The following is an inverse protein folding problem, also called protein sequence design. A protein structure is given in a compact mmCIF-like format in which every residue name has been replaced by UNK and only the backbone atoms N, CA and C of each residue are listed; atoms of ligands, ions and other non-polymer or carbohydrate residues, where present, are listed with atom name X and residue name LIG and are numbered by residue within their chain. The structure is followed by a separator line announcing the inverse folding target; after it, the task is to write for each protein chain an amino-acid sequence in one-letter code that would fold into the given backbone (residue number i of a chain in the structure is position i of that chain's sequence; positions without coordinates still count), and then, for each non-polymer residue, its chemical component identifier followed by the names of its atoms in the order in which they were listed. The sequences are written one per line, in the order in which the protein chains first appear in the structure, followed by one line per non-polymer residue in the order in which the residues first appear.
data_IF_245823106758
#
_entry.id   IF_245823106758
#
_cell.length_a   1.000
_cell.length_b   1.000
_cell.length_c   1.000
_cell.angle_alpha   90.00
_cell.angle_beta   90.00
_cell.angle_gamma   90.00
#
_symmetry.space_group_name_H-M   'P 1'
#
loop_
_entity.id
_entity.type
_entity.pdbx_description
1 polymer ?
#
# COMPACT_ATOMS: atom_id res chain seq x y z
N UNK A 1 -40.05 -17.99 -13.22
CA UNK A 1 -40.81 -18.48 -12.87
C UNK A 1 -41.45 -17.24 -11.93
N UNK A 2 -42.24 -16.63 -12.05
CA UNK A 2 -43.29 -15.81 -13.34
C UNK A 2 -43.69 -14.79 -12.96
N UNK A 3 -44.09 -14.11 -14.28
CA UNK A 3 -45.28 -13.43 -14.69
C UNK A 3 -45.69 -12.00 -13.86
N UNK A 4 -45.18 -10.65 -15.05
CA UNK A 4 -45.57 -9.22 -15.40
C UNK A 4 -47.18 -8.96 -14.82
N UNK A 5 -47.97 -8.35 -14.88
CA UNK A 5 -47.24 -7.00 -14.69
C UNK A 5 -49.23 -6.20 -14.20
N UNK A 6 -49.04 -5.47 -14.21
CA UNK A 6 -50.90 -4.41 -13.87
C UNK A 6 -50.34 -3.09 -15.00
N UNK A 7 -50.82 -3.29 -16.47
CA UNK A 7 -51.53 -2.13 -16.93
C UNK A 7 -52.83 -1.23 -16.79
N UNK A 8 -53.16 -0.16 -16.40
CA UNK A 8 -54.52 0.39 -16.35
C UNK A 8 -54.77 1.49 -17.58
N UNK A 9 -55.58 1.18 -18.93
CA UNK A 9 -55.95 1.88 -19.74
C UNK A 9 -57.41 1.17 -19.88
N UNK A 10 -58.37 2.16 -20.01
CA UNK A 10 -58.51 3.16 -21.03
C UNK A 10 -59.78 4.20 -20.77
N UNK A 11 -59.75 5.57 -21.54
CA UNK A 11 -61.02 5.56 -22.71
C UNK A 11 -61.06 6.50 -23.33
N UNK A 12 -61.21 6.76 -24.47
CA UNK A 12 -61.16 7.55 -25.50
C UNK A 12 -62.96 8.51 -25.60
N UNK A 13 -63.12 9.31 -26.32
CA UNK A 13 -62.66 9.81 -27.73
C UNK A 13 -63.47 11.12 -28.02
N UNK A 14 -62.16 11.20 -29.31
CA UNK A 14 -62.60 12.43 -30.55
C UNK A 14 -63.26 13.78 -30.47
N UNK A 15 -62.57 14.70 -30.56
CA UNK A 15 -63.12 15.65 -31.50
C UNK A 15 -62.48 17.00 -31.62
N UNK A 16 -62.04 17.26 -32.95
CA UNK A 16 -61.57 17.96 -33.81
C UNK A 16 -60.99 19.46 -33.23
N UNK A 17 -60.02 20.41 -34.33
CA UNK A 17 -59.58 21.70 -34.25
C UNK A 17 -57.71 21.96 -34.83
N UNK A 18 -58.13 21.85 -36.41
CA UNK A 18 -57.33 22.92 -37.19
C UNK A 18 -55.61 23.13 -36.79
N UNK A 19 -54.85 22.57 -37.60
CA UNK A 19 -53.93 23.18 -38.51
C UNK A 19 -52.60 24.30 -37.48
N UNK A 20 -51.52 23.71 -38.81
CA UNK A 20 -50.19 24.51 -38.82
C UNK A 20 -48.89 24.51 -37.85
N UNK A 21 -47.94 24.05 -38.49
CA UNK A 21 -46.86 23.80 -38.66
C UNK A 21 -45.72 23.30 -38.96
N UNK A 22 -45.44 22.59 -39.90
CA UNK A 22 -44.21 21.97 -39.99
C UNK A 22 -42.94 22.88 -39.91
N UNK A 23 -42.27 22.61 -38.28
CA UNK A 23 -40.98 22.59 -37.94
C UNK A 23 -39.90 21.71 -37.89
N UNK A 24 -39.31 21.34 -38.82
CA UNK A 24 -38.17 20.29 -38.87
C UNK A 24 -37.52 20.94 -38.05
N UNK A 25 -37.03 20.04 -37.17
CA UNK A 25 -35.85 20.51 -35.77
C UNK A 25 -34.83 19.85 -36.53
N UNK A 26 -33.56 20.21 -37.16
CA UNK A 26 -32.55 19.45 -37.20
C UNK A 26 -32.24 19.58 -36.20
N UNK A 27 -31.32 18.47 -36.01
CA UNK A 27 -31.10 17.58 -34.59
C UNK A 27 -29.00 18.07 -34.85
N UNK A 28 -28.78 19.38 -34.22
CA UNK A 28 -27.28 19.92 -34.25
C UNK A 28 -27.09 18.68 -33.03
N UNK A 29 -26.53 17.49 -33.19
CA UNK A 29 -25.29 17.05 -32.62
C UNK A 29 -24.46 17.94 -31.99
N UNK A 30 -24.77 18.66 -30.95
CA UNK A 30 -23.52 19.18 -30.26
C UNK A 30 -22.39 18.23 -29.85
N UNK A 31 -21.19 18.33 -31.14
CA UNK A 31 -20.18 17.28 -30.71
C UNK A 31 -19.39 18.39 -29.60
N UNK A 32 -19.29 18.16 -28.37
CA UNK A 32 -18.66 18.08 -27.72
C UNK A 32 -17.18 17.37 -28.28
N UNK A 33 -16.54 18.19 -28.15
CA UNK A 33 -15.14 17.61 -28.29
C UNK A 33 -14.55 17.18 -26.44
N UNK A 34 -14.65 16.05 -26.32
CA UNK A 34 -14.34 15.78 -25.51
C UNK A 34 -12.42 15.97 -25.50
N UNK A 35 -11.78 17.02 -25.14
CA UNK A 35 -11.03 17.65 -24.98
C UNK A 35 -10.68 16.09 -23.68
N UNK A 36 -10.08 14.98 -24.40
CA UNK A 36 -8.83 14.12 -23.71
C UNK A 36 -7.55 15.28 -23.35
N UNK A 37 -7.70 15.70 -22.09
CA UNK A 37 -6.42 16.44 -22.13
C UNK A 37 -5.24 15.47 -22.38
N UNK A 38 -4.36 16.29 -23.24
CA UNK A 38 -2.83 15.88 -23.60
C UNK A 38 -2.10 15.42 -22.70
N UNK A 39 -2.00 14.26 -22.05
CA UNK A 39 -0.63 14.12 -21.36
C UNK A 39 0.22 15.24 -20.91
N UNK A 40 0.98 15.77 -20.14
CA UNK A 40 1.12 16.74 -20.54
C UNK A 40 2.51 16.29 -19.66
N UNK A 41 3.03 15.41 -18.52
CA UNK A 41 3.91 14.65 -17.86
C UNK A 41 4.58 13.37 -18.36
N UNK A 42 5.06 12.79 -18.57
CA UNK A 42 5.04 11.44 -18.19
C UNK A 42 4.98 10.58 -17.22
N UNK A 43 4.54 9.81 -16.96
CA UNK A 43 3.73 8.45 -15.89
C UNK A 43 4.77 7.80 -15.59
N UNK A 44 5.11 7.57 -14.02
CA UNK A 44 5.79 6.65 -13.93
C UNK A 44 4.60 5.64 -12.92
N UNK A 45 4.83 3.94 -13.17
CA UNK A 45 3.91 3.01 -12.63
C UNK A 45 4.92 2.03 -12.62
N UNK A 46 4.17 1.04 -11.50
CA UNK A 46 4.74 -0.41 -12.24
C UNK A 46 3.81 -1.43 -12.06
N UNK A 47 4.34 -2.40 -12.77
CA UNK A 47 3.05 -3.44 -12.90
C UNK A 47 3.39 -4.49 -11.88
N UNK A 48 2.48 -5.60 -11.67
CA UNK A 48 2.64 -6.22 -10.27
C UNK A 48 2.11 -7.74 -11.35
N UNK A 49 2.25 -9.03 -10.18
CA UNK A 49 1.50 -9.99 -10.69
C UNK A 49 0.37 -10.53 -9.45
N UNK A 50 -0.62 -10.24 -10.64
CA UNK A 50 -1.73 -10.48 -9.67
C UNK A 50 -2.11 -11.65 -8.44
N UNK A 51 -2.33 -11.46 -7.46
CA UNK A 51 -2.81 -12.31 -6.58
C UNK A 51 -4.24 -11.93 -6.39
N UNK A 52 -4.93 -13.03 -5.81
CA UNK A 52 -6.53 -13.21 -5.66
C UNK A 52 -7.06 -13.30 -4.34
N UNK A 53 -5.86 -14.00 -3.41
CA UNK A 53 -6.09 -14.56 -2.04
C UNK A 53 -5.43 -12.46 -1.36
N UNK A 54 -6.48 -12.33 -0.62
CA UNK A 54 -5.86 -10.75 0.34
C UNK A 54 -5.97 -11.83 1.83
N UNK A 55 -4.33 -11.95 2.23
CA UNK A 55 -4.21 -12.01 3.76
C UNK A 55 -2.78 -12.44 3.63
N UNK A 56 -1.94 -11.67 4.09
CA UNK A 56 -0.18 -11.16 4.64
C UNK A 56 0.59 -11.04 3.04
N UNK A 57 -0.10 -10.65 2.37
CA UNK A 57 0.21 -10.54 0.47
C UNK A 57 0.32 -9.33 0.64
N UNK A 58 0.98 -8.87 -0.94
CA UNK A 58 1.45 -7.68 -1.64
C UNK A 58 -0.24 -6.58 -1.79
N UNK A 59 -1.15 -7.28 -2.04
CA UNK A 59 -2.07 -6.88 -2.47
C UNK A 59 -3.35 -6.39 -1.01
N UNK A 60 -2.72 -7.13 0.09
CA UNK A 60 -3.54 -7.04 1.25
C UNK A 60 -3.23 -6.01 2.31
N UNK A 61 -4.20 -5.78 3.15
CA UNK A 61 -3.82 -4.48 4.30
C UNK A 61 -2.59 -4.70 4.56
N UNK A 62 -3.10 -5.46 5.75
CA UNK A 62 -1.55 -5.86 6.83
C UNK A 62 -0.86 -7.03 5.89
N UNK A 63 0.64 -7.12 6.84
CA UNK A 63 1.71 -7.90 6.07
C UNK A 63 2.20 -7.64 4.84
N UNK A 64 1.70 -6.64 3.83
CA UNK A 64 1.45 -6.31 2.66
C UNK A 64 3.13 -6.04 2.35
N UNK A 65 4.24 -5.67 3.60
CA UNK A 65 5.44 -5.31 3.47
C UNK A 65 6.63 -6.27 3.05
N UNK A 66 5.66 -7.63 3.09
CA UNK A 66 6.55 -9.44 3.17
C UNK A 66 7.43 -9.18 1.88
N UNK A 67 8.46 -9.38 1.38
CA UNK A 67 9.54 -9.95 0.52
C UNK A 67 9.18 -11.41 -0.13
N UNK A 68 8.32 -12.05 0.47
CA UNK A 68 8.41 -13.78 0.51
C UNK A 68 8.22 -13.93 -0.76
N UNK A 69 8.48 -15.02 -1.57
CA UNK A 69 7.49 -15.60 -2.93
C UNK A 69 6.07 -15.62 -2.86
N UNK A 70 5.57 -16.16 -1.37
CA UNK A 70 4.04 -15.95 -1.27
C UNK A 70 3.48 -14.69 -1.56
N UNK A 71 4.03 -14.04 -0.60
CA UNK A 71 3.91 -12.77 -0.50
C UNK A 71 3.44 -11.94 -1.61
N UNK A 72 5.03 -11.38 -2.07
CA UNK A 72 5.20 -10.93 -3.44
C UNK A 72 5.45 -11.69 -3.92
N UNK A 73 4.51 -12.47 -5.07
CA UNK A 73 4.89 -13.00 -5.97
C UNK A 73 6.05 -12.21 -7.28
N UNK A 74 7.06 -13.15 -7.92
CA UNK A 74 8.10 -12.22 -8.54
C UNK A 74 7.29 -12.10 -9.69
N UNK A 75 7.88 -11.08 -10.57
CA UNK A 75 7.05 -10.50 -11.76
C UNK A 75 6.51 -8.78 -11.74
N UNK A 76 6.62 -8.30 -12.72
CA UNK A 76 6.15 -6.76 -12.47
C UNK A 76 7.29 -6.06 -12.57
N UNK A 77 6.97 -4.69 -13.34
CA UNK A 77 8.36 -3.84 -13.58
C UNK A 77 8.50 -2.34 -12.94
N UNK A 78 9.35 -1.92 -13.09
CA UNK A 78 8.66 -0.18 -13.01
C UNK A 78 9.10 0.00 -14.58
N UNK A 79 8.17 1.24 -14.64
CA UNK A 79 7.68 1.70 -16.27
C UNK A 79 7.65 3.20 -16.33
N UNK A 80 7.61 3.99 -17.19
CA UNK A 80 7.43 5.05 -17.72
C UNK A 80 7.02 5.22 -18.74
N UNK A 81 5.39 5.44 -18.85
CA UNK A 81 5.15 6.22 -20.28
C UNK A 81 5.24 7.48 -20.48
N UNK A 82 5.82 8.15 -21.93
CA UNK A 82 6.56 9.26 -21.88
C UNK A 82 4.66 10.23 -22.58
N UNK A 83 4.95 11.11 -22.81
CA UNK A 83 3.68 11.93 -23.57
C UNK A 83 3.31 11.39 -24.90
N UNK A 84 4.14 10.92 -25.65
CA UNK A 84 3.72 10.43 -27.23
C UNK A 84 2.93 8.84 -26.87
N UNK A 85 2.90 8.15 -25.50
CA UNK A 85 1.90 7.29 -25.28
C UNK A 85 3.18 6.48 -25.89
N UNK A 86 4.54 5.99 -25.66
CA UNK A 86 5.43 5.20 -25.72
C UNK A 86 5.82 4.63 -24.39
N UNK A 87 6.20 3.62 -24.48
CA UNK A 87 6.75 3.07 -23.13
C UNK A 87 8.06 2.47 -22.80
N UNK A 88 8.56 2.55 -21.52
CA UNK A 88 9.88 1.97 -21.32
C UNK A 88 10.08 1.26 -20.04
N UNK A 89 10.61 0.27 -19.67
CA UNK A 89 10.89 -0.99 -18.82
C UNK A 89 12.08 -0.11 -18.29
N UNK A 90 12.10 0.45 -17.04
CA UNK A 90 13.00 1.08 -16.47
C UNK A 90 13.85 -0.52 -16.04
N UNK A 91 13.08 -1.16 -15.24
CA UNK A 91 14.13 -2.27 -14.61
C UNK A 91 14.52 -2.88 -15.35
N UNK A 92 14.17 -3.48 -16.18
CA UNK A 92 14.51 -4.46 -17.31
C UNK A 92 15.15 -3.98 -18.10
N UNK A 93 15.65 -2.56 -18.52
CA UNK A 93 16.41 -1.96 -19.41
C UNK A 93 17.63 -1.57 -18.55
N UNK A 94 17.42 -1.29 -16.87
CA UNK A 94 18.75 -1.40 -16.42
C UNK A 94 19.39 -2.65 -16.00
N UNK A 95 18.55 -3.82 -16.53
CA UNK A 95 19.22 -5.45 -16.38
C UNK A 95 18.93 -6.04 -15.38
N UNK A 96 17.72 -5.33 -14.74
CA UNK A 96 16.95 -6.39 -13.16
C UNK A 96 15.72 -6.68 -14.24
N UNK A 97 15.13 -7.66 -13.18
CA UNK A 97 14.09 -9.07 -14.03
C UNK A 97 14.44 -9.62 -15.06
N UNK A 98 13.50 -10.77 -15.26
CA UNK A 98 13.77 -12.02 -16.23
C UNK A 98 12.20 -12.40 -17.00
N UNK A 99 12.72 -12.42 -18.12
CA UNK A 99 11.22 -12.98 -19.28
C UNK A 99 11.40 -14.66 -18.97
N UNK A 100 10.15 -15.07 -18.61
CA UNK A 100 9.55 -16.63 -18.71
C UNK A 100 10.06 -16.73 -16.90
N UNK A 101 10.45 -17.94 -16.92
CA UNK A 101 10.89 -18.74 -15.42
C UNK A 101 11.29 -17.79 -14.49
N UNK A 102 11.29 -17.25 -13.37
CA UNK A 102 12.12 -16.84 -12.38
C UNK A 102 13.13 -17.80 -11.47
N UNK A 103 13.69 -17.03 -11.42
CA UNK A 103 15.35 -17.56 -10.72
C UNK A 103 15.83 -16.37 -9.70
N UNK A 104 17.68 -16.35 -9.82
CA UNK A 104 18.40 -15.07 -9.45
C UNK A 104 17.96 -13.71 -9.45
N UNK A 105 17.58 -13.73 -11.12
CA UNK A 105 17.65 -11.88 -11.18
C UNK A 105 15.62 -11.72 -11.16
N UNK A 106 14.87 -12.52 -10.59
CA UNK A 106 13.53 -12.23 -10.71
C UNK A 106 13.34 -10.75 -9.45
N UNK A 107 12.33 -10.59 -10.51
CA UNK A 107 11.73 -9.07 -8.97
C UNK A 107 10.79 -9.06 -9.04
N UNK A 108 9.77 -8.08 -7.62
CA UNK A 108 8.85 -7.79 -7.40
C UNK A 108 9.59 -6.34 -7.65
N UNK A 109 8.47 -5.44 -7.89
CA UNK A 109 8.44 -4.05 -8.07
C UNK A 109 7.16 -3.38 -7.10
N UNK A 110 7.45 -1.95 -6.38
CA UNK A 110 6.03 -1.48 -5.92
C UNK A 110 6.48 -0.01 -5.37
N UNK A 111 5.42 0.53 -4.94
CA UNK A 111 5.53 2.14 -4.28
C UNK A 111 6.49 3.22 -5.12
N UNK A 112 6.50 3.38 -6.23
CA UNK A 112 7.37 4.25 -7.00
C UNK A 112 7.21 5.80 -6.73
N UNK A 113 7.83 6.53 -5.97
CA UNK A 113 7.75 7.95 -6.22
C UNK A 113 8.86 8.76 -6.43
N UNK A 114 8.40 9.84 -7.13
CA UNK A 114 9.30 10.31 -8.23
C UNK A 114 9.98 12.15 -7.18
N UNK A 115 11.29 12.22 -7.60
CA UNK A 115 11.93 13.26 -6.82
C UNK A 115 11.24 14.41 -7.03
N UNK A 116 11.15 15.18 -6.37
CA UNK A 116 10.58 16.57 -6.76
C UNK A 116 11.37 17.36 -7.86
N UNK A 117 12.86 17.19 -8.23
CA UNK A 117 13.68 17.43 -9.65
C UNK A 117 13.14 17.10 -10.80
N UNK A 118 12.17 15.82 -10.49
CA UNK A 118 11.84 14.93 -11.89
C UNK A 118 13.15 14.30 -12.40
N UNK A 119 14.38 14.09 -11.66
CA UNK A 119 15.39 13.39 -12.34
C UNK A 119 15.21 11.92 -12.10
N UNK A 120 15.20 11.72 -10.66
CA UNK A 120 14.88 10.33 -10.54
C UNK A 120 13.61 9.69 -9.40
N UNK A 121 13.37 8.47 -9.72
CA UNK A 121 12.53 7.91 -8.76
C UNK A 121 12.80 6.69 -7.88
N UNK A 122 12.04 7.32 -6.77
CA UNK A 122 12.46 5.69 -5.45
C UNK A 122 11.28 4.56 -5.96
N UNK A 123 11.94 3.83 -5.15
CA UNK A 123 10.58 2.82 -5.42
C UNK A 123 11.60 1.56 -4.35
N UNK A 124 10.49 0.74 -4.80
CA UNK A 124 11.11 -1.06 -2.83
C UNK A 124 10.85 -1.96 -4.30
N UNK A 125 11.86 -2.94 -3.94
CA UNK A 125 11.91 -3.75 -4.86
C UNK A 125 12.24 -5.15 -3.86
N UNK A 126 12.20 -6.45 -4.40
CA UNK A 126 12.91 -7.67 -4.40
C UNK A 126 13.54 -8.16 -5.21
N UNK A 127 15.02 -8.50 -4.88
CA UNK A 127 15.29 -9.15 -5.90
C UNK A 127 15.71 -10.88 -5.79
N UNK A 128 15.65 -11.62 -6.37
CA UNK A 128 15.72 -13.17 -6.30
C UNK A 128 13.84 -13.88 -6.31
N UNK A 129 14.64 -15.20 -6.64
CA UNK A 129 13.43 -16.49 -6.48
C UNK A 129 14.43 -17.89 -6.09
N UNK A 130 13.88 -18.97 -4.86
CA UNK A 130 14.34 -19.66 -4.09
C UNK A 130 14.53 -20.63 -5.24
N UNK A 131 15.94 -21.04 -5.32
CA UNK A 131 16.21 -22.45 -5.74
C UNK A 131 14.71 -23.64 -5.70
N UNK A 132 14.54 -24.33 -6.03
CA UNK A 132 13.52 -25.24 -6.04
C UNK A 132 13.80 -26.32 -4.69
N UNK A 133 13.02 -26.20 -3.82
CA UNK A 133 13.39 -26.66 -1.91
C UNK A 133 13.88 -25.59 -1.06
N UNK A 134 14.75 -24.84 -1.54
CA UNK A 134 15.12 -23.62 -0.93
C UNK A 134 14.17 -22.45 0.01
N UNK A 135 13.99 -22.27 1.47
CA UNK A 135 13.84 -21.19 1.85
C UNK A 135 14.66 -20.10 2.15
N UNK A 136 14.50 -19.28 1.00
CA UNK A 136 15.58 -17.95 1.16
C UNK A 136 14.85 -16.61 1.68
N UNK A 137 15.46 -15.90 2.44
CA UNK A 137 15.06 -14.52 3.41
C UNK A 137 15.00 -13.62 2.07
N UNK A 138 13.54 -12.85 1.60
CA UNK A 138 13.79 -12.53 0.62
C UNK A 138 13.00 -10.53 1.25
N UNK A 139 13.37 -9.36 0.98
CA UNK A 139 13.06 -8.31 1.65
C UNK A 139 13.02 -7.18 0.45
N UNK A 140 12.17 -6.18 0.68
CA UNK A 140 11.86 -5.42 -0.21
C UNK A 140 13.01 -4.37 0.31
N UNK A 141 13.60 -3.36 -0.79
CA UNK A 141 14.65 -2.96 0.07
C UNK A 141 14.35 -1.35 -1.49
N UNK A 142 14.96 -0.43 -0.93
CA UNK A 142 14.74 1.23 -1.52
C UNK A 142 15.45 1.05 -2.54
N UNK A 143 15.30 1.30 -3.67
CA UNK A 143 16.16 1.53 -5.01
C UNK A 143 16.17 3.09 -5.43
N UNK A 144 16.67 3.83 -5.87
CA UNK A 144 16.71 5.17 -6.78
C UNK A 144 17.09 4.94 -8.14
N UNK A 145 16.45 5.63 -9.56
CA UNK A 145 16.52 4.90 -10.84
C UNK A 145 16.38 6.42 -10.88
N UNK A 146 17.68 6.57 -12.26
CA UNK A 146 17.98 8.25 -12.76
C UNK A 146 18.19 7.38 -14.39
N UNK A 147 18.28 8.75 -15.02
CA UNK A 147 17.99 8.03 -16.67
C UNK A 147 16.61 8.23 -17.26
N UNK A 148 15.72 8.85 -16.92
CA UNK A 148 14.66 8.69 -17.07
C UNK A 148 14.10 9.15 -18.36
N UNK A 149 15.24 9.88 -19.08
CA UNK A 149 14.45 10.25 -20.75
C UNK A 149 14.56 9.06 -21.38
N UNK A 150 13.52 9.22 -22.20
CA UNK A 150 13.32 8.55 -23.37
C UNK A 150 14.65 7.43 -24.31
N UNK A 151 15.75 8.53 -24.36
CA UNK A 151 16.99 8.45 -25.28
C UNK A 151 18.17 7.69 -24.21
N UNK A 152 18.01 8.29 -22.77
CA UNK A 152 19.07 8.18 -21.86
C UNK A 152 18.75 6.12 -21.41
N UNK A 153 19.93 5.42 -20.98
CA UNK A 153 19.64 4.45 -20.42
C UNK A 153 19.81 4.52 -18.40
N UNK A 154 18.72 3.71 -17.89
CA UNK A 154 18.19 4.08 -16.96
C UNK A 154 19.56 3.47 -16.18
N UNK A 155 19.70 4.11 -14.91
CA UNK A 155 20.69 3.58 -13.83
C UNK A 155 19.56 3.13 -12.65
N UNK A 156 19.74 2.00 -12.21
CA UNK A 156 19.16 1.73 -10.56
C UNK A 156 20.26 1.15 -9.63
N UNK A 157 20.02 1.97 -8.39
CA UNK A 157 20.99 1.84 -7.53
C UNK A 157 20.28 1.43 -6.35
N UNK A 158 20.66 0.77 -5.45
CA UNK A 158 20.25 0.76 -3.89
C UNK A 158 20.58 1.77 -3.02
N UNK A 159 19.09 2.00 -2.17
CA UNK A 159 19.34 3.83 -1.46
C UNK A 159 20.51 2.98 -0.47
N UNK A 160 21.29 3.59 -0.18
CA UNK A 160 22.44 3.35 0.92
C UNK A 160 22.14 3.43 2.02
N UNK A 161 22.48 2.59 3.14
CA UNK A 161 22.26 2.83 4.54
C UNK A 161 21.22 2.95 5.15
N UNK A 162 20.39 2.22 4.07
CA UNK A 162 18.91 1.54 4.70
C UNK A 162 18.71 0.46 5.11
N UNK A 163 18.54 0.11 6.40
CA UNK A 163 17.98 -1.29 7.02
C UNK A 163 18.00 -2.48 6.03
N UNK A 164 19.13 -2.95 6.06
CA UNK A 164 19.14 -4.32 4.89
C UNK A 164 18.98 -5.48 5.65
N UNK A 165 18.24 -5.63 6.96
CA UNK A 165 17.73 -6.77 7.60
C UNK A 165 16.45 -6.86 7.48
N UNK A 166 15.90 -6.08 7.04
CA UNK A 166 14.55 -5.82 7.20
C UNK A 166 13.91 -5.20 5.91
N UNK A 167 12.43 -5.33 5.87
CA UNK A 167 11.58 -4.70 4.52
C UNK A 167 11.51 -3.26 4.73
N UNK A 168 12.01 -2.95 3.76
CA UNK A 168 11.85 -1.33 3.58
C UNK A 168 11.12 -0.98 1.95
N UNK A 169 9.55 -0.47 2.47
CA UNK A 169 9.03 -0.17 1.41
C UNK A 169 7.82 1.51 1.38
N UNK A 170 7.35 1.28 0.72
CA UNK A 170 6.46 3.03 0.59
C UNK A 170 7.39 3.88 0.64
N UNK A 171 8.39 4.19 0.11
CA UNK A 171 9.25 5.61 0.37
C UNK A 171 8.38 6.54 -0.60
N UNK A 172 9.22 7.95 0.14
CA UNK A 172 8.86 9.10 -0.25
C UNK A 172 9.84 9.71 -0.20
N UNK A 173 10.27 11.24 -1.00
CA UNK A 173 11.40 12.50 -0.44
C UNK A 173 10.79 13.34 0.44
N UNK A 174 11.44 13.57 1.13
CA UNK A 174 11.51 14.99 1.86
C UNK A 174 12.02 15.76 1.14
N UNK A 175 11.46 17.44 1.21
CA UNK A 175 12.20 18.30 0.47
C UNK A 175 14.23 18.42 1.10
N UNK A 176 14.36 17.95 1.73
CA UNK A 176 15.33 18.23 2.55
C UNK A 176 16.31 16.64 1.84
N UNK A 177 15.96 16.39 0.81
CA UNK A 177 16.41 14.89 0.16
C UNK A 177 16.76 14.03 0.84
N UNK A 178 15.99 13.99 2.55
CA UNK A 178 15.48 12.64 3.19
C UNK A 178 14.72 11.96 2.59
N UNK A 179 14.92 10.33 2.93
CA UNK A 179 13.61 9.61 2.57
C UNK A 179 13.09 9.33 3.88
N UNK A 180 11.69 9.28 3.64
CA UNK A 180 10.07 8.73 4.59
C UNK A 180 9.74 7.06 4.12
N UNK A 181 9.80 6.51 4.84
CA UNK A 181 9.90 5.02 4.31
C UNK A 181 8.95 3.97 5.37
N UNK A 182 8.62 3.07 5.00
CA UNK A 182 7.77 2.22 6.12
C UNK A 182 8.81 1.17 6.23
N UNK A 183 9.18 0.50 7.82
CA UNK A 183 10.13 -0.57 7.76
C UNK A 183 9.53 -1.53 8.79
N UNK A 184 9.44 -2.78 8.54
CA UNK A 184 9.35 -3.92 9.92
C UNK A 184 10.41 -3.86 10.54
N UNK A 185 11.59 -2.85 10.97
CA UNK A 185 12.62 -2.97 11.75
C UNK A 185 12.27 -2.67 13.55
N UNK A 186 12.45 -3.25 13.99
CA UNK A 186 11.86 -2.92 15.91
C UNK A 186 12.39 -1.80 15.83
N UNK A 187 11.84 -1.14 16.85
CA UNK A 187 12.39 0.00 17.56
C UNK A 187 13.97 -0.26 18.23
N UNK A 188 15.19 0.75 17.62
CA UNK A 188 15.87 0.13 18.14
C UNK A 188 16.96 -0.83 17.39
N UNK A 189 16.22 -1.82 16.38
CA UNK A 189 16.82 -2.63 15.77
C UNK A 189 17.18 -4.18 16.48
N UNK A 190 16.12 -4.08 17.75
CA UNK A 190 16.06 -5.42 18.68
C UNK A 190 15.71 -6.57 17.63
N UNK A 191 16.95 -7.00 17.10
CA UNK A 191 16.25 -8.21 16.16
C UNK A 191 15.39 -9.30 17.09
N UNK A 192 15.95 -9.50 18.46
CA UNK A 192 14.41 -10.55 19.22
C UNK A 192 13.33 -9.98 19.32
N UNK A 193 12.92 -8.95 18.69
CA UNK A 193 11.47 -8.60 18.73
C UNK A 193 11.26 -8.08 17.58
N UNK A 194 11.75 -9.04 16.40
CA UNK A 194 11.23 -9.03 14.94
C UNK A 194 10.99 -10.53 15.27
N UNK A 195 9.55 -10.55 14.41
CA UNK A 195 8.78 -9.86 13.92
C UNK A 195 7.74 -8.88 14.72
N UNK A 196 7.84 -7.83 14.86
CA UNK A 196 6.16 -7.15 15.00
C UNK A 196 4.81 -7.85 14.67
N UNK A 197 3.71 -8.20 15.29
CA UNK A 197 2.66 -8.78 14.89
C UNK A 197 1.61 -7.81 15.31
N UNK A 198 0.59 -7.40 14.31
CA UNK A 198 -0.59 -6.59 14.38
C UNK A 198 -1.75 -6.94 15.68
N UNK A 199 -2.28 -5.93 15.41
CA UNK A 199 -3.61 -6.21 16.83
C UNK A 199 -5.15 -6.75 16.39
N UNK A 200 -4.44 -7.12 15.50
CA UNK A 200 -5.94 -7.90 14.31
C UNK A 200 -5.93 -9.53 14.58
N UNK A 201 -4.52 -9.99 13.67
CA UNK A 201 -4.80 -11.28 13.18
C UNK A 201 -3.28 -11.67 13.97
N UNK A 202 -2.65 -11.00 14.49
CA UNK A 202 -0.81 -11.58 14.83
C UNK A 202 -0.62 -11.74 13.93
N UNK A 203 -0.51 -11.05 12.73
CA UNK A 203 0.53 -11.37 11.45
C UNK A 203 1.23 -10.37 11.23
N UNK A 204 2.37 -10.81 10.97
CA UNK A 204 3.40 -9.89 10.84
C UNK A 204 3.31 -8.72 10.40
N UNK A 205 3.71 -7.36 10.73
CA UNK A 205 3.51 -6.27 10.27
C UNK A 205 4.24 -5.23 10.81
N UNK A 206 4.43 -4.00 9.59
CA UNK A 206 5.45 -2.86 9.45
C UNK A 206 5.54 -2.18 11.16
N UNK A 207 6.59 -1.52 11.49
CA UNK A 207 7.00 -0.87 12.45
C UNK A 207 6.76 0.54 12.77
N UNK A 208 6.14 1.44 11.56
CA UNK A 208 5.59 2.69 11.60
C UNK A 208 6.29 3.16 10.29
N UNK A 209 6.79 4.41 10.81
CA UNK A 209 7.09 5.56 9.53
C UNK A 209 8.64 5.93 10.16
N UNK A 210 9.85 5.48 9.14
CA UNK A 210 11.18 5.39 9.30
C UNK A 210 11.77 6.94 8.30
N UNK A 211 12.66 7.72 8.97
CA UNK A 211 13.78 8.79 8.42
C UNK A 211 14.99 8.33 7.70
N UNK A 212 15.53 7.95 6.52
CA UNK A 212 16.91 8.27 6.56
C UNK A 212 17.24 8.90 5.57
N UNK A 213 18.65 9.64 6.10
CA UNK A 213 19.25 10.83 5.27
C UNK A 213 20.57 9.71 4.74
N UNK A 214 20.24 9.55 3.18
CA UNK A 214 21.09 8.31 2.41
C UNK A 214 22.37 8.89 2.64
N UNK A 215 22.96 10.24 2.48
CA UNK A 215 24.66 10.71 2.55
C UNK A 215 25.11 10.56 4.08
N UNK A 216 24.70 10.26 4.91
CA UNK A 216 25.44 10.45 6.65
C UNK A 216 24.57 8.94 6.97
N UNK A 217 23.77 7.76 7.17
CA UNK A 217 22.95 7.08 6.99
C UNK A 217 22.23 7.45 8.57
N UNK A 218 22.32 8.93 9.09
CA UNK A 218 21.39 9.06 10.21
C UNK A 218 19.51 8.20 10.07
N UNK A 219 19.60 7.66 10.66
CA UNK A 219 18.21 6.77 10.66
C UNK A 219 17.43 7.16 11.89
N UNK A 220 15.88 7.69 11.38
CA UNK A 220 15.47 8.09 12.94
C UNK A 220 14.10 7.46 12.60
N UNK A 221 13.51 7.14 13.70
CA UNK A 221 12.14 6.36 13.85
C UNK A 221 11.32 7.68 14.59
N UNK A 222 10.11 7.89 13.13
CA UNK A 222 9.56 9.25 13.55
C UNK A 222 7.94 8.73 14.01
N UNK A 223 7.62 7.56 14.26
CA UNK A 223 6.71 6.94 14.40
C UNK A 223 6.52 5.43 14.62
N UNK A 224 6.28 5.09 15.83
CA UNK A 224 5.55 3.70 15.99
C UNK A 224 4.42 3.64 16.18
N UNK A 225 3.93 2.63 15.14
CA UNK A 225 2.72 2.08 15.34
C UNK A 225 2.26 0.68 15.05
N UNK A 226 2.03 -0.25 16.07
CA UNK A 226 1.57 -1.65 16.38
C UNK A 226 1.00 -2.02 15.24
N UNK A 227 -0.21 -1.57 14.67
CA UNK A 227 -0.80 -2.23 13.51
C UNK A 227 0.13 -1.46 12.14
N UNK A 228 0.77 -0.86 12.20
CA UNK A 228 2.11 -0.20 11.02
C UNK A 228 1.15 1.37 10.65
N UNK A 229 1.95 1.57 9.78
CA UNK A 229 2.01 2.91 9.13
C UNK A 229 1.72 2.61 7.99
N UNK A 230 1.49 3.44 6.30
CA UNK A 230 1.49 3.04 5.21
C UNK A 230 1.27 4.03 4.33
N UNK A 231 1.94 4.05 3.11
CA UNK A 231 2.15 5.06 2.12
C UNK A 231 2.08 6.51 2.19
N UNK A 232 3.20 7.03 3.07
CA UNK A 232 3.63 8.60 3.70
C UNK A 232 4.03 9.18 2.32
N UNK A 233 3.09 10.56 2.28
CA UNK A 233 3.30 11.57 1.39
C UNK A 233 3.49 12.92 1.77
N UNK A 234 4.43 13.65 1.14
CA UNK A 234 4.40 15.03 1.46
C UNK A 234 4.17 16.03 0.86
N UNK A 235 3.10 17.01 1.63
CA UNK A 235 2.66 17.73 0.72
C UNK A 235 3.52 19.13 1.13
N UNK A 236 2.75 20.32 -0.27
CA UNK A 236 3.85 21.50 -0.40
C UNK A 236 3.68 22.56 0.74
N UNK A 237 3.76 22.05 2.07
CA UNK A 237 3.36 22.76 3.10
C UNK A 237 4.78 21.97 3.83
N UNK A 238 5.44 20.60 3.42
CA UNK A 238 6.21 19.93 4.35
C UNK A 238 5.90 19.28 5.04
N UNK A 239 4.54 19.29 5.20
CA UNK A 239 3.88 17.99 6.04
C UNK A 239 3.89 16.61 5.50
N UNK A 240 4.34 15.80 6.51
CA UNK A 240 4.23 14.29 6.75
C UNK A 240 2.75 14.28 6.88
N UNK A 241 2.03 13.14 5.54
CA UNK A 241 0.65 12.54 6.11
C UNK A 241 0.65 11.13 5.45
N UNK A 242 0.13 10.18 6.66
CA UNK A 242 0.37 8.85 6.17
C UNK A 242 -1.44 8.10 6.77
N UNK A 243 -1.41 7.36 6.60
CA UNK A 243 -2.37 6.15 6.64
C UNK A 243 -1.81 5.34 7.85
N UNK A 244 -2.52 6.00 8.76
CA UNK A 244 -2.67 4.40 10.06
C UNK A 244 -3.60 3.51 10.53
N UNK A 245 -3.51 2.19 10.89
CA UNK A 245 -3.95 1.37 11.48
C UNK A 245 -3.94 1.60 12.76
N UNK A 246 -5.38 1.98 13.76
CA UNK A 246 -5.45 2.10 15.08
C UNK A 246 -6.29 1.09 15.66
N UNK A 247 -5.92 0.07 16.56
CA UNK A 247 -7.29 -0.73 16.99
C UNK A 247 -7.58 0.03 17.97
N UNK A 248 -8.78 0.52 18.57
CA UNK A 248 -9.46 1.22 19.26
C UNK A 248 -10.39 0.60 20.50
N UNK A 249 -9.98 -0.59 20.55
CA UNK A 249 -10.73 -1.76 21.22
C UNK A 249 -9.21 -2.54 21.63
N UNK A 250 -10.27 -3.11 23.12
CA UNK A 250 -9.40 -4.21 23.31
C UNK A 250 -8.91 -5.23 22.05
N UNK A 251 -7.75 -6.35 21.77
CA UNK A 251 -7.31 -6.52 21.16
C UNK A 251 -7.94 -8.60 21.75
N UNK A 252 -8.51 -8.73 20.33
CA UNK A 252 -9.03 -10.24 19.82
C UNK A 252 -8.56 -11.49 20.71
N UNK A 253 -6.98 -11.11 20.70
CA UNK A 253 -5.96 -11.85 21.37
C UNK A 253 -6.22 -12.08 22.87
N UNK A 254 -6.85 -11.00 23.21
CA UNK A 254 -6.94 -10.61 25.12
C UNK A 254 -8.49 -11.59 25.08
N UNK A 255 -9.29 -11.50 24.15
CA UNK A 255 -10.83 -11.58 24.18
C UNK A 255 -11.31 -12.82 25.22
N UNK A 256 -10.49 -13.84 25.16
CA UNK A 256 -11.03 -14.83 25.79
C UNK A 256 -9.10 -16.10 25.86
N UNK A 257 -8.02 -15.65 25.45
CA UNK A 257 -6.85 -16.60 26.25
C UNK A 257 -7.08 -17.63 25.28
N UNK A 258 -8.01 -18.12 24.33
CA UNK A 258 -8.09 -18.92 23.28
C UNK A 258 -6.58 -18.97 22.37
N UNK A 259 -6.54 -17.92 22.47
CA UNK A 259 -5.43 -17.67 21.49
C UNK A 259 -3.95 -17.32 22.31
N UNK A 260 -3.73 -17.45 23.07
CA UNK A 260 -2.75 -17.92 23.87
C UNK A 260 -1.81 -16.75 24.68
N UNK A 261 -2.34 -15.56 23.98
CA UNK A 261 -2.08 -14.12 24.64
C UNK A 261 -0.84 -13.72 25.92
N UNK A 262 0.14 -13.46 25.89
CA UNK A 262 1.00 -12.82 27.03
C UNK A 262 1.44 -11.48 27.02
N UNK A 263 2.07 -11.50 28.22
CA UNK A 263 3.04 -10.28 28.41
C UNK A 263 4.05 -10.36 28.83
N UNK A 264 5.22 -9.88 28.40
CA UNK A 264 6.30 -9.65 28.91
C UNK A 264 6.24 -8.54 30.00
N UNK A 265 7.50 -8.61 30.92
CA UNK A 265 7.95 -7.71 31.98
C UNK A 265 9.11 -6.73 31.30
N UNK A 266 9.15 -7.06 29.91
CA UNK A 266 10.10 -5.65 29.50
C UNK A 266 10.45 -6.16 28.23
N UNK A 267 10.52 -5.18 26.93
CA UNK A 267 11.38 -5.97 25.76
C UNK A 267 12.48 -6.30 25.92
N UNK A 268 13.05 -6.43 26.99
CA UNK A 268 14.48 -7.41 27.02
C UNK A 268 14.88 -8.62 26.15
N UNK A 269 15.31 -8.90 25.83
CA UNK A 269 16.53 -10.18 25.69
C UNK A 269 16.05 -11.07 27.19
N UNK A 270 15.13 -12.37 26.97
CA UNK A 270 15.18 -12.75 28.06
C UNK A 270 13.95 -12.30 29.07
N UNK A 271 13.52 -11.59 28.84
CA UNK A 271 12.06 -10.73 29.63
C UNK A 271 11.67 -12.25 30.17
N UNK A 272 11.42 -12.36 31.22
CA UNK A 272 10.23 -13.36 31.58
C UNK A 272 8.77 -12.91 31.38
N UNK A 273 8.18 -13.99 30.82
CA UNK A 273 6.51 -13.87 30.77
C UNK A 273 5.79 -13.92 32.02
N UNK A 274 4.92 -12.37 32.11
CA UNK A 274 4.30 -11.96 33.15
C UNK A 274 2.51 -12.75 32.86
N UNK A 275 2.08 -13.07 34.03
CA UNK A 275 0.52 -13.89 34.19
C UNK A 275 -0.11 -12.89 33.89
N UNK A 276 -0.89 -12.92 33.03
CA UNK A 276 -1.85 -11.73 32.00
C UNK A 276 -1.87 -11.34 31.15
N UNK A 277 -3.12 -11.10 30.44
CA UNK A 277 -3.26 -10.17 28.94
C UNK A 277 -3.87 -9.10 29.38
N UNK A 278 -3.68 -8.06 29.93
CA UNK A 278 -4.07 -7.12 30.24
C UNK A 278 -3.84 -5.87 29.52
N UNK A 279 -5.36 -5.47 28.96
CA UNK A 279 -5.77 -4.83 28.12
C UNK A 279 -5.45 -3.31 28.67
N UNK A 280 -4.98 -1.90 27.78
CA UNK A 280 -4.72 -0.95 28.06
C UNK A 280 -6.15 0.14 27.69
N UNK A 281 -6.77 -0.63 26.88
CA UNK A 281 -7.92 0.29 25.89
C UNK A 281 -9.16 -0.15 26.70
N UNK A 282 -10.23 0.37 26.95
CA UNK A 282 -11.01 0.65 28.06
C UNK A 282 -12.53 0.30 26.92
N UNK A 283 -12.58 -0.04 25.97
CA UNK A 283 -13.66 -0.58 24.88
C UNK A 283 -13.55 -1.81 24.66
N UNK A 284 -14.47 -2.50 24.79
CA UNK A 284 -14.24 -3.71 24.95
C UNK A 284 -14.76 -4.30 23.33
N UNK A 285 -14.10 -5.73 22.85
CA UNK A 285 -14.84 -6.02 21.39
C UNK A 285 -16.15 -6.23 21.64
N UNK A 286 -16.30 -7.43 22.07
CA UNK A 286 -17.75 -7.40 22.42
C UNK A 286 -18.98 -6.65 23.31
N UNK A 287 -20.15 -6.84 22.85
CA UNK A 287 -20.94 -6.24 23.54
C UNK A 287 -20.94 -7.06 24.97
N UNK A 288 -20.91 -8.31 25.16
CA UNK A 288 -21.24 -9.17 26.11
C UNK A 288 -20.24 -8.81 27.63
N UNK A 289 -19.12 -8.19 26.75
CA UNK A 289 -17.78 -7.66 27.99
C UNK A 289 -18.41 -5.96 28.62
N UNK A 290 -19.12 -5.49 27.55
CA UNK A 290 -19.53 -4.37 27.42
C UNK A 290 -20.02 -3.80 29.13
N UNK A 291 -18.90 -3.45 30.21
CA UNK A 291 -19.38 -2.77 31.15
C UNK A 291 -20.63 -1.90 31.64
N UNK A 292 -20.94 -1.15 30.14
CA UNK A 292 -22.10 -0.01 30.30
C UNK A 292 -22.27 0.12 28.96
N UNK A 293 -23.91 0.51 28.61
CA UNK A 293 -24.37 0.64 27.28
C UNK A 293 -23.79 2.22 26.94
N UNK A 294 -23.09 2.87 27.90
CA UNK A 294 -22.69 4.64 26.81
C UNK A 294 -21.10 4.12 26.71
N UNK A 295 -20.23 3.19 26.15
CA UNK A 295 -19.15 2.71 26.14
C UNK A 295 -19.20 2.35 24.24
N UNK A 296 -18.71 3.53 23.55
CA UNK A 296 -18.36 2.79 21.92
C UNK A 296 -17.64 1.54 22.13
N UNK A 297 -18.29 0.64 21.19
CA UNK A 297 -17.70 -0.55 20.91
C UNK A 297 -16.04 -0.35 20.18
N UNK A 298 -16.27 0.87 18.97
CA UNK A 298 -15.56 1.25 18.13
C UNK A 298 -15.81 -0.33 17.59
N UNK A 299 -16.46 -1.04 16.83
CA UNK A 299 -16.67 -2.07 15.56
C UNK A 299 -16.48 -1.49 14.41
N UNK A 300 -16.32 -0.64 14.33
CA UNK A 300 -16.05 0.17 12.86
C UNK A 300 -14.37 1.16 12.69
N UNK A 301 -14.21 0.86 11.22
CA UNK A 301 -12.55 1.34 11.74
C UNK A 301 -13.12 2.94 11.22
N UNK A 302 -12.43 3.66 11.52
CA UNK A 302 -12.31 5.26 11.91
C UNK A 302 -11.17 5.74 11.54
N UNK A 303 -11.44 6.78 9.90
CA UNK A 303 -10.63 7.11 9.10
C UNK A 303 -10.46 8.45 9.63
N UNK A 304 -9.62 9.29 10.09
CA UNK A 304 -9.50 10.51 10.59
C UNK A 304 -8.22 11.13 9.80
N UNK A 305 -8.82 12.40 8.96
CA UNK A 305 -8.02 13.03 8.41
C UNK A 305 -7.22 13.79 8.89
#
# INVERSE_FOLDING_TARGET
MGIYPWVIAPKRPLCQGRLILFVAFLNLLILFPFFLAAQSNPIVFVTQVPKADDFANIVSTFGNHRGTMYAAPRGGDLWIRYVDGSLKNLTETAGFGEAGRQGENAIAVRDPSVHWSGEKVLFSMVVGAPEQFKYNDYRFQLYEVTGLRKDETPVITKVPRQPAQYNNVMGTYAPDDTILFVSDRPVGGATHLYPQLDEYESTPTNTGLWKLTPSTGALEHLDHSPSGDFHPIVDSFGRVLVTRWDHLQQDQQADDGAFGAYNFQSERVNAPIVGGRAEVFPEPRSEERRISRNISLHTFNRFMP
#
